data_IF_472163220466
#
_entry.id   IF_472163220466
#
_cell.length_a   1.000
_cell.length_b   1.000
_cell.length_c   1.000
_cell.angle_alpha   90.00
_cell.angle_beta   90.00
_cell.angle_gamma   90.00
#
_symmetry.space_group_name_H-M   'P 1'
#
loop_
_entity.id
_entity.type
_entity.pdbx_description
1 polymer ?
#
# COMPACT_ATOMS: atom_id res chain seq x y z
N UNK A 1 60.88 -24.41 -26.58
CA UNK A 1 60.51 -22.82 -26.54
C UNK A 1 59.09 -22.66 -27.62
N UNK A 2 59.32 -22.72 -28.97
CA UNK A 2 57.84 -22.44 -29.50
C UNK A 2 56.59 -22.98 -29.44
N UNK A 3 56.91 -24.47 -28.38
CA UNK A 3 55.30 -24.76 -28.09
C UNK A 3 54.79 -24.24 -26.61
N UNK A 4 55.91 -23.45 -25.60
CA UNK A 4 55.28 -23.42 -24.68
C UNK A 4 54.67 -21.69 -24.56
N UNK A 5 55.37 -21.35 -25.70
CA UNK A 5 54.71 -19.96 -26.16
C UNK A 5 53.11 -19.65 -26.32
N UNK A 6 53.07 -20.72 -27.38
CA UNK A 6 51.69 -20.77 -28.41
C UNK A 6 50.27 -21.19 -27.14
N UNK A 7 50.88 -21.99 -25.91
CA UNK A 7 50.08 -22.38 -24.87
C UNK A 7 49.95 -21.32 -23.93
N UNK A 8 51.05 -20.58 -23.59
CA UNK A 8 50.79 -18.96 -22.62
C UNK A 8 49.96 -18.31 -23.75
N UNK A 9 49.98 -18.01 -25.17
CA UNK A 9 48.80 -17.32 -25.69
C UNK A 9 47.30 -17.47 -25.96
N UNK A 10 47.43 -18.82 -25.35
CA UNK A 10 46.28 -19.80 -25.49
C UNK A 10 45.50 -19.17 -24.38
N UNK A 11 46.43 -19.66 -23.12
CA UNK A 11 46.14 -19.61 -21.67
C UNK A 11 45.45 -17.79 -21.56
N UNK A 12 46.36 -17.04 -22.33
CA UNK A 12 45.91 -15.59 -21.85
C UNK A 12 45.09 -15.22 -22.66
N UNK A 13 44.36 -15.85 -23.54
CA UNK A 13 43.14 -15.22 -24.80
C UNK A 13 41.90 -16.26 -23.72
N UNK A 14 42.27 -17.23 -22.62
CA UNK A 14 41.03 -17.91 -21.94
C UNK A 14 40.84 -17.06 -20.54
N UNK A 15 41.60 -15.74 -20.74
CA UNK A 15 41.21 -14.54 -19.76
C UNK A 15 40.95 -13.42 -19.82
N UNK A 16 40.20 -13.49 -21.08
CA UNK A 16 38.74 -12.10 -21.29
C UNK A 16 37.51 -12.70 -20.31
N UNK A 17 37.87 -12.87 -19.50
CA UNK A 17 36.65 -12.59 -18.27
C UNK A 17 35.96 -11.40 -18.94
N UNK A 18 34.93 -11.65 -19.68
CA UNK A 18 33.90 -10.64 -20.12
C UNK A 18 33.42 -10.33 -18.43
N UNK A 19 33.97 -8.95 -18.09
CA UNK A 19 33.17 -7.95 -17.41
C UNK A 19 31.60 -7.72 -17.74
N UNK A 20 30.70 -9.08 -17.45
CA UNK A 20 29.41 -8.61 -18.33
C UNK A 20 28.98 -7.90 -17.34
N UNK A 21 28.63 -6.56 -18.12
CA UNK A 21 28.29 -5.17 -17.39
C UNK A 21 27.66 -5.57 -16.75
N UNK A 22 27.16 -4.58 -15.49
CA UNK A 22 26.43 -4.96 -14.52
C UNK A 22 25.51 -4.07 -14.99
N UNK A 23 24.03 -4.15 -14.74
CA UNK A 23 22.94 -4.05 -14.65
C UNK A 23 22.47 -3.30 -13.70
N UNK A 24 22.44 -1.77 -13.47
CA UNK A 24 21.33 -1.34 -12.00
C UNK A 24 20.62 -1.02 -12.47
N UNK A 25 19.17 -1.29 -11.82
CA UNK A 25 18.01 -1.11 -11.68
C UNK A 25 17.76 -0.59 -10.69
N UNK A 26 17.21 0.75 -10.60
CA UNK A 26 16.46 1.89 -10.09
C UNK A 26 15.04 1.78 -9.06
N UNK A 27 14.86 1.13 -7.96
CA UNK A 27 14.06 0.97 -7.34
C UNK A 27 13.92 2.06 -6.81
N UNK A 28 12.41 2.75 -6.41
CA UNK A 28 11.80 3.17 -5.40
C UNK A 28 10.40 2.74 -5.02
N UNK A 29 10.89 2.99 -3.12
CA UNK A 29 9.76 2.21 -2.47
C UNK A 29 8.78 3.60 -1.84
N UNK A 30 7.68 3.08 -1.84
CA UNK A 30 6.50 3.83 -1.24
C UNK A 30 6.29 3.40 0.46
N UNK A 31 6.41 2.51 0.73
CA UNK A 31 6.26 1.79 1.85
C UNK A 31 7.31 1.63 2.90
N UNK A 32 8.55 3.02 3.16
CA UNK A 32 9.39 2.51 4.02
C UNK A 32 9.27 2.50 5.03
N UNK A 33 9.13 1.58 6.00
CA UNK A 33 9.50 0.83 7.45
C UNK A 33 10.38 0.36 8.42
N UNK A 34 10.63 0.53 9.25
CA UNK A 34 11.76 -0.55 10.02
C UNK A 34 11.77 -1.98 10.06
N UNK A 35 10.73 -2.44 9.42
CA UNK A 35 10.64 -3.88 9.73
C UNK A 35 10.32 -4.55 7.98
N UNK A 36 9.62 -3.33 7.48
CA UNK A 36 9.41 -3.71 5.53
C UNK A 36 10.80 -3.23 4.81
N UNK A 37 11.51 -2.19 5.10
CA UNK A 37 12.78 -2.07 3.75
C UNK A 37 13.81 -3.27 4.61
N UNK A 38 14.16 -3.56 5.49
CA UNK A 38 14.91 -5.06 5.26
C UNK A 38 14.55 -6.30 4.67
N UNK A 39 13.09 -6.50 4.86
CA UNK A 39 12.57 -7.80 4.63
C UNK A 39 12.34 -7.36 2.76
N UNK A 40 12.43 -5.97 2.35
CA UNK A 40 12.45 -5.53 0.44
C UNK A 40 14.00 -5.78 0.66
N UNK A 41 14.91 -5.36 0.96
CA UNK A 41 16.66 -5.70 1.01
C UNK A 41 17.21 -7.08 0.73
N UNK A 42 16.48 -7.73 2.02
CA UNK A 42 16.77 -9.36 1.93
C UNK A 42 16.27 -9.96 0.67
N UNK A 43 15.05 -9.63 0.60
CA UNK A 43 14.19 -10.32 -1.33
C UNK A 43 15.31 -10.03 -2.25
N UNK A 44 15.45 -8.36 -2.24
CA UNK A 44 16.38 -7.95 -3.61
C UNK A 44 17.92 -8.47 -3.43
N UNK A 45 18.56 -9.04 -2.20
CA UNK A 45 19.77 -10.01 -1.90
C UNK A 45 19.66 -11.04 -2.51
N UNK A 46 18.11 -11.83 -2.49
CA UNK A 46 18.32 -12.95 -3.44
C UNK A 46 17.93 -13.06 -4.64
N UNK A 47 17.05 -11.65 -4.64
CA UNK A 47 17.44 -12.27 -6.48
C UNK A 47 18.81 -12.12 -7.15
N UNK A 48 19.42 -11.09 -6.08
CA UNK A 48 20.88 -10.39 -7.25
C UNK A 48 21.47 -11.98 -7.06
N UNK A 49 21.20 -12.74 -5.99
CA UNK A 49 22.44 -13.80 -5.76
C UNK A 49 21.76 -14.83 -7.07
N UNK A 50 20.60 -14.75 -7.26
CA UNK A 50 20.11 -15.47 -8.53
C UNK A 50 20.30 -14.83 -9.99
N UNK A 51 20.33 -13.98 -9.83
CA UNK A 51 20.65 -13.11 -11.02
C UNK A 51 22.20 -12.27 -11.47
N UNK A 52 22.96 -12.87 -11.22
CA UNK A 52 24.45 -12.59 -11.35
C UNK A 52 24.57 -11.49 -12.59
N UNK A 53 25.33 -10.28 -12.50
CA UNK A 53 25.20 -9.14 -13.25
C UNK A 53 24.09 -8.36 -13.60
N UNK A 54 22.58 -8.70 -12.44
CA UNK A 54 21.67 -7.45 -11.76
C UNK A 54 22.41 -7.18 -10.29
N UNK A 55 22.21 -5.31 -10.49
CA UNK A 55 21.99 -4.87 -9.28
C UNK A 55 20.62 -4.29 -9.04
N UNK A 56 20.55 -4.28 -7.88
CA UNK A 56 19.45 -3.13 -7.41
C UNK A 56 19.76 -1.99 -6.41
N UNK A 57 19.42 -0.50 -7.13
CA UNK A 57 19.76 0.53 -6.31
C UNK A 57 18.43 0.58 -5.95
N UNK A 58 17.83 0.79 -4.43
CA UNK A 58 16.91 1.29 -3.52
C UNK A 58 17.25 2.46 -3.20
N UNK A 59 15.99 3.25 -3.69
CA UNK A 59 15.72 4.68 -2.92
C UNK A 59 14.68 4.25 -2.05
N UNK A 60 14.97 4.88 -1.11
CA UNK A 60 13.72 4.70 0.39
C UNK A 60 13.26 6.32 0.80
N UNK A 61 12.77 7.15 0.66
CA UNK A 61 12.25 7.83 1.23
C UNK A 61 11.29 7.60 2.43
N UNK A 62 11.41 8.90 3.35
CA UNK A 62 10.44 8.32 4.44
C UNK A 62 9.06 8.39 3.86
N UNK A 63 8.54 7.35 4.76
CA UNK A 63 6.79 6.97 4.68
C UNK A 63 6.05 8.32 3.99
N UNK A 64 6.04 9.42 5.03
CA UNK A 64 4.88 10.70 4.68
C UNK A 64 5.47 11.37 3.28
N UNK A 65 6.63 11.45 2.88
CA UNK A 65 7.35 12.03 1.52
C UNK A 65 6.99 10.76 0.47
N UNK A 66 6.96 10.23 0.62
CA UNK A 66 7.48 8.53 -0.20
C UNK A 66 6.77 9.02 -1.51
N UNK A 67 5.26 9.07 -1.48
CA UNK A 67 4.56 9.71 -2.55
C UNK A 67 4.42 10.46 -3.23
N UNK A 68 5.62 12.02 -2.66
CA UNK A 68 5.54 12.90 -3.07
C UNK A 68 6.97 12.89 -3.70
N UNK A 69 7.93 11.97 -3.91
CA UNK A 69 9.13 11.65 -4.15
C UNK A 69 8.87 11.13 -5.60
N UNK A 70 8.17 10.00 -5.44
CA UNK A 70 7.74 9.05 -6.50
C UNK A 70 7.39 10.02 -7.92
N UNK A 71 6.43 10.50 -7.56
CA UNK A 71 5.61 11.48 -8.60
C UNK A 71 6.75 12.57 -8.85
N UNK A 72 7.86 13.19 -8.05
CA UNK A 72 8.44 14.24 -8.59
C UNK A 72 9.25 13.73 -9.45
N UNK A 73 10.06 12.57 -9.00
CA UNK A 73 10.86 11.49 -9.97
C UNK A 73 10.36 11.04 -11.03
N UNK A 74 8.72 10.62 -11.38
CA UNK A 74 8.39 10.30 -12.08
C UNK A 74 8.14 11.44 -13.14
N UNK A 75 7.73 12.69 -12.78
CA UNK A 75 7.02 13.70 -13.71
C UNK A 75 8.68 14.77 -13.99
N UNK A 76 9.66 14.58 -13.48
CA UNK A 76 11.40 15.18 -13.82
C UNK A 76 11.79 13.74 -14.67
N UNK A 77 11.05 12.57 -15.18
CA UNK A 77 12.13 11.60 -16.16
C UNK A 77 13.61 11.10 -15.40
N UNK A 78 13.40 11.39 -14.04
CA UNK A 78 14.65 10.37 -13.12
C UNK A 78 14.94 9.14 -13.56
N UNK A 79 15.76 8.40 -13.75
CA UNK A 79 16.32 7.18 -13.95
C UNK A 79 15.33 6.64 -12.90
N UNK A 80 14.30 5.81 -13.33
CA UNK A 80 13.90 4.95 -12.45
C UNK A 80 13.40 3.59 -13.08
N UNK A 81 13.45 2.38 -12.58
CA UNK A 81 13.09 1.22 -13.75
C UNK A 81 11.72 0.63 -12.30
N UNK A 82 12.22 0.43 -11.42
CA UNK A 82 10.68 0.02 -10.91
C UNK A 82 10.25 0.90 -9.68
N UNK A 83 9.37 1.26 -9.67
CA UNK A 83 8.24 2.33 -9.14
C UNK A 83 7.22 1.37 -8.29
N UNK A 84 6.97 1.56 -6.97
CA UNK A 84 6.44 0.99 -6.01
C UNK A 84 5.15 2.36 -5.66
N UNK A 85 3.94 1.49 -6.25
CA UNK A 85 3.03 2.27 -5.98
C UNK A 85 1.73 2.19 -5.16
N UNK A 86 0.84 3.01 -4.66
CA UNK A 86 -0.49 2.28 -4.75
C UNK A 86 -1.83 2.58 -5.66
N UNK A 87 -2.89 1.49 -5.23
CA UNK A 87 -3.57 1.50 -6.86
C UNK A 87 -3.84 2.76 -7.22
N UNK A 88 -4.50 3.60 -6.36
CA UNK A 88 -4.80 5.03 -6.34
C UNK A 88 -4.01 6.01 -7.42
N UNK A 89 -2.91 5.79 -7.67
CA UNK A 89 -1.88 6.11 -7.98
C UNK A 89 -1.74 5.98 -9.65
N UNK A 90 -2.44 4.67 -10.09
CA UNK A 90 -2.53 3.91 -11.48
C UNK A 90 -2.80 4.56 -12.51
N UNK A 91 -4.01 4.45 -12.26
CA UNK A 91 -4.78 5.34 -13.31
C UNK A 91 -4.46 6.96 -13.87
N UNK A 92 -3.65 7.35 -12.78
CA UNK A 92 -3.23 8.58 -13.43
C UNK A 92 -1.59 8.35 -13.56
N UNK A 93 -0.86 7.69 -13.63
CA UNK A 93 0.35 7.53 -14.02
C UNK A 93 0.65 6.48 -15.16
N UNK A 94 -0.75 5.70 -15.38
CA UNK A 94 -0.88 5.27 -16.73
C UNK A 94 -1.31 5.95 -17.91
N UNK A 95 -2.26 6.74 -17.64
CA UNK A 95 -2.72 8.19 -18.44
C UNK A 95 -1.41 8.93 -18.84
N UNK A 96 -0.42 9.24 -18.14
CA UNK A 96 0.70 9.85 -18.45
C UNK A 96 1.74 8.98 -19.31
N UNK A 97 1.34 7.81 -19.30
CA UNK A 97 2.34 7.12 -20.13
C UNK A 97 3.81 6.68 -19.54
N UNK A 98 3.22 6.60 -18.23
CA UNK A 98 4.62 6.34 -17.34
C UNK A 98 4.98 5.07 -16.91
N UNK A 99 3.68 4.18 -17.05
CA UNK A 99 3.80 2.45 -16.58
C UNK A 99 3.95 1.84 -17.54
N UNK A 100 4.66 1.03 -18.05
CA UNK A 100 4.67 -0.19 -18.77
C UNK A 100 2.79 -1.26 -18.51
N UNK A 101 2.58 -1.29 -19.95
CA UNK A 101 1.84 -2.55 -20.05
C UNK A 101 2.39 -3.85 -19.61
N UNK A 102 1.48 -4.39 -18.72
CA UNK A 102 2.31 -5.36 -18.37
C UNK A 102 1.72 -6.73 -18.65
N UNK A 103 0.30 -6.60 -19.68
CA UNK A 103 -0.41 -7.70 -20.56
C UNK A 103 0.46 -8.69 -21.07
N UNK A 104 1.59 -8.58 -21.63
CA UNK A 104 2.56 -9.66 -21.87
C UNK A 104 3.07 -10.50 -21.62
N UNK A 105 3.71 -9.81 -20.10
CA UNK A 105 3.95 -10.57 -18.62
C UNK A 105 3.51 -11.19 -17.96
N UNK A 106 1.87 -10.65 -17.68
CA UNK A 106 0.86 -11.52 -17.00
C UNK A 106 0.58 -12.66 -17.82
N UNK A 107 -0.05 -12.36 -19.37
CA UNK A 107 -0.37 -13.43 -19.77
C UNK A 107 0.37 -14.83 -19.86
N UNK A 108 1.64 -15.01 -20.23
CA UNK A 108 2.59 -15.83 -19.95
C UNK A 108 3.04 -16.39 -18.30
N UNK A 109 2.83 -15.87 -17.49
CA UNK A 109 3.00 -15.81 -16.30
C UNK A 109 2.22 -16.92 -15.95
N UNK A 110 3.01 -18.30 -15.09
CA UNK A 110 2.07 -19.37 -15.16
C UNK A 110 1.36 -19.16 -14.03
N UNK A 111 1.92 -18.77 -13.02
CA UNK A 111 1.46 -18.61 -11.15
C UNK A 111 0.09 -17.22 -11.15
N UNK A 112 0.07 -16.49 -12.47
CA UNK A 112 -1.00 -15.89 -12.25
C UNK A 112 -2.30 -15.73 -11.43
N UNK A 113 -2.72 -17.28 -12.26
CA UNK A 113 -4.22 -17.84 -11.37
C UNK A 113 -3.99 -18.10 -9.62
N UNK A 114 -2.46 -18.10 -9.19
CA UNK A 114 -2.02 -18.01 -7.57
C UNK A 114 -2.43 -16.71 -6.93
N UNK A 115 -3.01 -15.80 -8.07
CA UNK A 115 -3.04 -14.56 -7.31
C UNK A 115 -4.45 -14.65 -6.40
N UNK A 116 -4.32 -13.77 -5.15
CA UNK A 116 -5.90 -13.45 -4.83
C UNK A 116 -6.89 -13.02 -5.94
N UNK A 117 -8.09 -13.79 -5.36
CA UNK A 117 -9.48 -12.71 -6.74
C UNK A 117 -9.39 -11.10 -6.39
N UNK A 118 -9.36 -10.87 -7.35
CA UNK A 118 -9.80 -9.62 -7.75
C UNK A 118 -8.52 -8.36 -7.87
N UNK A 119 -7.36 -9.09 -7.53
CA UNK A 119 -6.29 -8.29 -7.45
C UNK A 119 -5.44 -8.04 -9.05
N UNK A 120 -5.84 -9.23 -10.02
CA UNK A 120 -5.13 -8.58 -11.14
C UNK A 120 -6.34 -7.73 -12.21
N UNK A 121 -7.24 -7.87 -11.41
CA UNK A 121 -8.78 -6.60 -11.89
C UNK A 121 -8.37 -5.19 -11.42
N UNK A 122 -7.89 -5.21 -10.24
CA UNK A 122 -7.23 -3.97 -9.50
C UNK A 122 -5.81 -3.38 -10.34
N UNK A 123 -5.24 -4.18 -10.93
CA UNK A 123 -4.11 -4.03 -11.29
C UNK A 123 -4.66 -3.36 -12.80
N UNK A 124 -5.64 -3.12 -13.14
CA UNK A 124 -6.33 -3.31 -14.48
C UNK A 124 -7.46 -2.42 -14.74
N UNK A 125 -7.45 -1.41 -13.33
CA UNK A 125 -8.61 -0.80 -13.56
C UNK A 125 -8.64 1.00 -14.52
N UNK A 126 -7.22 0.70 -14.77
CA UNK A 126 -6.74 2.23 -16.39
C UNK A 126 -7.03 1.18 -17.71
N UNK A 127 -8.27 2.02 -18.25
CA UNK A 127 -8.42 0.79 -19.66
C UNK A 127 -8.50 -0.91 -19.95
N UNK A 128 -8.57 -1.44 -18.77
CA UNK A 128 -8.53 -2.67 -18.57
C UNK A 128 -7.51 -3.78 -19.23
N UNK A 129 -6.07 -2.72 -18.36
CA UNK A 129 -4.91 -3.04 -18.97
C UNK A 129 -4.17 -3.20 -17.51
N UNK A 130 -3.07 -3.98 -17.31
CA UNK A 130 -2.52 -4.62 -15.93
C UNK A 130 -1.72 -3.67 -16.09
N UNK A 131 -1.22 -2.31 -15.20
CA UNK A 131 -0.10 -1.26 -14.89
C UNK A 131 0.70 -1.61 -13.90
N UNK A 132 0.51 -2.49 -12.73
CA UNK A 132 1.16 -2.93 -11.91
C UNK A 132 0.84 -4.23 -11.25
N UNK A 133 2.10 -4.85 -11.02
CA UNK A 133 2.14 -6.05 -10.51
C UNK A 133 2.15 -6.26 -8.72
N UNK A 134 1.06 -6.46 -8.06
CA UNK A 134 0.38 -6.14 -6.97
C UNK A 134 1.20 -7.35 -6.02
N UNK A 135 2.01 -6.90 -5.03
CA UNK A 135 2.75 -7.97 -4.24
C UNK A 135 2.27 -7.98 -2.88
N UNK A 136 0.97 -6.89 -2.36
CA UNK A 136 0.41 -7.31 -1.57
C UNK A 136 -1.01 -6.72 -1.72
N UNK A 137 -1.66 -6.98 -0.46
CA UNK A 137 -3.19 -5.81 -0.27
C UNK A 137 -3.19 -5.81 1.20
N UNK A 138 -3.58 -4.47 0.85
CA UNK A 138 -4.02 -4.14 2.17
C UNK A 138 -5.70 -4.55 2.89
N UNK A 139 -5.82 -5.13 4.02
CA UNK A 139 -7.23 -5.36 4.27
C UNK A 139 -7.35 -4.38 6.04
N UNK A 140 -8.46 -3.77 5.36
CA UNK A 140 -8.98 -3.19 6.64
C UNK A 140 -9.41 -3.68 8.19
N UNK A 141 -9.04 -4.21 8.88
CA UNK A 141 -9.52 -4.59 10.20
C UNK A 141 -10.34 -3.97 11.12
N UNK A 142 -10.44 -4.22 11.79
CA UNK A 142 -11.06 -3.79 13.20
C UNK A 142 -10.35 -4.75 14.62
N UNK A 143 -8.75 -3.72 15.05
CA UNK A 143 -8.05 -3.93 15.80
C UNK A 143 -8.66 -3.84 17.60
N UNK A 144 -8.47 -4.49 18.60
CA UNK A 144 -9.56 -4.70 19.73
C UNK A 144 -8.81 -4.91 20.87
N UNK A 145 -8.74 -4.72 22.26
CA UNK A 145 -8.43 -5.30 23.51
C UNK A 145 -9.26 -5.76 24.09
N UNK A 146 -9.11 -7.36 24.25
CA UNK A 146 -10.42 -8.34 24.68
C UNK A 146 -10.24 -8.17 25.86
N UNK A 147 -9.02 -7.53 26.84
CA UNK A 147 -9.10 -7.94 28.35
C UNK A 147 -9.38 -6.45 28.85
N UNK A 148 -9.70 -5.53 27.81
CA UNK A 148 -10.44 -4.34 28.37
C UNK A 148 -11.91 -4.50 28.12
N UNK A 149 -12.13 -4.98 27.01
CA UNK A 149 -13.72 -5.35 26.76
C UNK A 149 -14.12 -6.30 28.13
N UNK A 150 -13.52 -7.11 28.60
CA UNK A 150 -14.11 -7.88 29.79
C UNK A 150 -13.95 -7.53 31.16
N UNK A 151 -13.26 -6.25 31.22
CA UNK A 151 -13.16 -5.74 32.66
C UNK A 151 -14.40 -4.58 32.53
N UNK A 152 -15.27 -4.27 31.54
CA UNK A 152 -16.28 -3.83 31.05
C UNK A 152 -17.26 -4.62 31.08
N UNK A 153 -17.33 -5.95 31.29
CA UNK A 153 -18.39 -7.08 30.83
C UNK A 153 -19.21 -6.78 29.36
N UNK A 154 -17.74 -6.83 28.47
CA UNK A 154 -18.09 -6.96 27.00
C UNK A 154 -17.79 -7.92 26.27
N UNK A 155 -18.51 -9.02 26.06
CA UNK A 155 -18.54 -10.49 25.71
C UNK A 155 -18.06 -10.74 24.00
N UNK A 156 -18.15 -9.82 23.48
CA UNK A 156 -18.50 -9.37 21.62
C UNK A 156 -17.77 -8.37 21.04
N UNK A 157 -16.83 -8.27 20.20
CA UNK A 157 -16.30 -6.91 19.47
C UNK A 157 -18.31 -6.37 18.60
N UNK A 158 -18.27 -5.50 18.47
CA UNK A 158 -18.98 -4.53 17.79
C UNK A 158 -19.05 -4.96 16.01
N UNK A 159 -20.35 -5.37 15.63
CA UNK A 159 -20.45 -5.61 14.64
C UNK A 159 -21.30 -4.60 13.60
N UNK A 160 -21.52 -3.47 14.07
CA UNK A 160 -22.18 -2.93 13.47
C UNK A 160 -21.16 -0.91 14.08
N UNK A 161 -21.17 -0.12 12.91
CA UNK A 161 -20.93 1.47 13.81
C UNK A 161 -21.31 1.97 14.67
N UNK A 162 -22.80 1.37 14.61
CA UNK A 162 -23.34 1.91 15.99
C UNK A 162 -23.42 1.27 17.47
N UNK A 163 -22.55 0.07 17.56
CA UNK A 163 -22.12 -0.81 18.20
C UNK A 163 -20.93 -0.34 18.75
N UNK A 164 -20.13 -0.03 17.62
CA UNK A 164 -18.59 0.53 17.45
C UNK A 164 -18.77 1.48 18.62
N UNK A 165 -19.62 2.45 18.35
CA UNK A 165 -20.01 4.19 18.91
C UNK A 165 -20.31 3.62 20.57
N UNK A 166 -21.39 2.95 20.54
CA UNK A 166 -21.78 3.29 21.93
C UNK A 166 -21.05 2.41 23.21
N UNK A 167 -19.86 0.78 22.23
CA UNK A 167 -18.94 0.49 23.23
C UNK A 167 -17.69 1.04 23.48
N UNK A 168 -17.29 2.53 22.46
CA UNK A 168 -16.43 2.87 22.59
C UNK A 168 -16.49 4.15 23.79
N UNK A 169 -17.74 4.81 23.40
CA UNK A 169 -18.23 5.60 24.66
C UNK A 169 -18.25 4.46 26.21
N UNK A 170 -18.80 4.06 26.25
CA UNK A 170 -18.51 3.14 27.46
C UNK A 170 -17.39 2.75 27.76
N UNK A 171 -16.17 2.98 27.01
CA UNK A 171 -14.52 2.57 27.34
C UNK A 171 -13.83 3.72 27.55
N UNK A 172 -14.48 4.86 27.32
CA UNK A 172 -13.78 6.13 27.65
C UNK A 172 -13.87 6.54 28.39
N UNK A 173 -12.86 6.99 29.20
CA UNK A 173 -12.44 7.19 30.45
C UNK A 173 -11.64 8.99 30.07
N UNK A 174 -11.53 10.03 29.73
CA UNK A 174 -10.57 10.46 29.60
C UNK A 174 -10.16 11.48 30.65
N UNK A 175 -10.27 11.15 31.45
CA UNK A 175 -9.59 11.95 32.56
C UNK A 175 -8.94 11.20 33.35
N UNK A 176 -8.63 10.07 33.26
CA UNK A 176 -7.43 8.41 33.26
C UNK A 176 -7.16 8.06 32.17
N UNK A 177 -6.65 8.67 30.40
CA UNK A 177 -6.11 8.75 29.72
C UNK A 177 -6.40 6.96 28.96
N UNK A 178 -7.68 7.41 29.03
CA UNK A 178 -8.39 6.19 28.46
C UNK A 178 -9.54 6.33 27.50
N UNK A 179 -8.85 5.84 26.04
CA UNK A 179 -10.22 6.45 25.47
C UNK A 179 -10.42 4.66 24.53
N UNK A 180 -11.69 4.81 23.94
CA UNK A 180 -12.69 3.21 23.95
C UNK A 180 -12.34 3.74 21.97
N UNK A 181 -12.17 4.36 21.08
CA UNK A 181 -11.38 4.31 20.20
C UNK A 181 -10.38 4.95 19.82
N UNK A 182 -9.90 4.91 18.23
CA UNK A 182 -8.64 5.23 18.01
C UNK A 182 -8.20 5.30 16.12
N UNK A 183 -8.04 6.26 15.94
CA UNK A 183 -7.94 6.52 14.03
C UNK A 183 -7.28 7.12 13.58
N UNK A 184 -6.84 7.33 12.38
CA UNK A 184 -5.75 8.78 11.66
C UNK A 184 -6.68 9.74 11.30
N UNK A 185 -6.48 10.57 11.79
CA UNK A 185 -6.54 11.80 10.95
C UNK A 185 -6.13 12.66 10.16
N UNK A 186 -4.66 12.58 9.86
CA UNK A 186 -4.15 12.92 8.80
C UNK A 186 -4.49 12.22 7.62
N UNK A 187 -4.88 13.41 6.74
CA UNK A 187 -5.57 12.79 5.41
C UNK A 187 -4.54 11.84 4.22
N UNK A 188 -5.38 10.95 3.91
CA UNK A 188 -4.71 9.82 3.29
C UNK A 188 -5.64 9.66 2.19
N UNK A 189 -5.78 8.93 1.04
CA UNK A 189 -6.35 8.39 0.07
C UNK A 189 -7.58 8.09 0.19
N UNK A 190 -7.58 6.46 1.31
CA UNK A 190 -8.82 5.95 1.92
C UNK A 190 -8.76 5.86 3.41
N UNK A 191 -9.46 6.76 4.27
CA UNK A 191 -9.31 7.02 5.37
C UNK A 191 -10.21 6.09 6.08
N UNK A 192 -10.78 7.09 7.45
CA UNK A 192 -11.78 6.27 7.90
C UNK A 192 -12.73 6.48 7.71
N UNK A 193 -12.81 7.91 7.60
CA UNK A 193 -14.26 8.25 6.98
C UNK A 193 -14.72 7.64 6.09
N UNK A 194 -14.12 7.01 5.13
CA UNK A 194 -14.84 6.02 4.05
C UNK A 194 -15.43 4.82 4.17
N UNK A 195 -15.05 4.95 5.41
CA UNK A 195 -15.76 3.57 5.91
C UNK A 195 -16.91 3.36 7.10
N UNK A 196 -16.98 4.90 7.58
CA UNK A 196 -17.84 5.27 8.14
C UNK A 196 -19.21 5.86 7.24
N UNK A 197 -18.66 6.43 6.17
CA UNK A 197 -19.82 6.91 4.72
C UNK A 197 -20.19 5.85 4.58
N UNK A 198 -19.94 4.97 3.72
CA UNK A 198 -20.42 3.81 3.17
C UNK A 198 -21.06 2.86 4.70
N UNK A 199 -21.23 2.79 5.14
CA UNK A 199 -21.97 1.88 6.12
C UNK A 199 -23.14 2.87 6.41
N UNK A 200 -23.48 4.12 6.01
CA UNK A 200 -25.33 4.72 6.13
C UNK A 200 -25.73 4.57 4.71
N UNK A 201 -24.71 3.63 3.60
CA UNK A 201 -25.65 3.31 2.62
C UNK A 201 -25.56 1.65 2.19
N UNK A 202 -26.81 1.33 1.68
CA UNK A 202 -27.35 -0.32 1.82
C UNK A 202 -27.42 -0.70 -0.08
N UNK A 203 -26.99 0.50 -0.34
CA UNK A 203 -26.68 0.48 -2.15
C UNK A 203 -25.89 1.01 -2.72
N UNK A 204 -24.75 1.29 -2.49
CA UNK A 204 -23.20 1.86 -2.28
C UNK A 204 -23.18 0.44 -3.46
N UNK A 205 -22.26 0.77 -4.72
CA UNK A 205 -21.69 -0.20 -5.78
C UNK A 205 -20.46 -1.18 -5.67
N UNK A 206 -20.45 -2.03 -5.67
CA UNK A 206 -19.47 -3.34 -5.22
C UNK A 206 -18.31 -2.88 -6.23
N UNK A 207 -18.45 -1.81 -7.02
CA UNK A 207 -17.05 -1.59 -8.00
C UNK A 207 -16.52 -0.39 -7.89
N UNK A 208 -17.53 0.65 -7.20
CA UNK A 208 -16.87 1.79 -6.52
C UNK A 208 -17.53 2.37 -5.27
N UNK A 209 -17.00 2.74 -4.24
CA UNK A 209 -17.50 3.02 -3.01
C UNK A 209 -18.01 4.21 -2.83
N UNK A 210 -17.44 4.82 -4.27
CA UNK A 210 -18.13 6.21 -3.76
C UNK A 210 -19.27 6.56 -4.88
N UNK A 211 -19.71 5.36 -5.14
CA UNK A 211 -21.02 5.43 -6.22
C UNK A 211 -21.82 4.47 -5.29
N UNK A 212 -23.65 5.05 -5.89
CA UNK A 212 -24.74 4.22 -5.37
C UNK A 212 -24.78 3.28 -6.87
N UNK A 213 -25.66 1.82 -6.45
CA UNK A 213 -25.87 0.87 -7.24
C UNK A 213 -26.53 2.11 -8.74
N UNK A 214 -27.59 3.39 -8.15
CA UNK A 214 -28.07 3.71 -9.38
C UNK A 214 -26.76 4.65 -10.36
N UNK A 215 -25.71 4.93 -9.98
CA UNK A 215 -24.46 5.42 -10.43
C UNK A 215 -24.33 7.17 -9.25
N UNK A 216 -25.15 7.22 -9.07
CA UNK A 216 -25.40 8.50 -8.12
C UNK A 216 -23.75 8.86 -7.22
N UNK A 217 -23.35 9.67 -6.83
CA UNK A 217 -22.07 10.16 -6.18
C UNK A 217 -22.67 9.97 -4.57
N UNK A 218 -21.96 9.31 -3.92
CA UNK A 218 -22.68 9.36 -2.22
C UNK A 218 -22.75 10.65 -1.49
N UNK A 219 -21.49 11.27 -1.76
CA UNK A 219 -21.24 12.61 -1.15
C UNK A 219 -22.09 13.54 -1.19
N UNK A 220 -23.04 13.51 -2.84
CA UNK A 220 -24.41 14.64 -2.74
C UNK A 220 -24.95 14.17 -2.13
N UNK A 221 -25.57 13.20 -1.51
CA UNK A 221 -26.56 12.17 -0.45
C UNK A 221 -26.95 12.59 0.72
N UNK A 222 -27.93 13.12 1.57
CA UNK A 222 -27.98 13.46 2.76
C UNK A 222 -27.72 12.47 3.71
N UNK A 223 -27.63 11.14 3.42
CA UNK A 223 -27.03 9.65 4.51
C UNK A 223 -25.35 10.14 4.87
N UNK A 224 -24.54 11.22 3.67
CA UNK A 224 -23.14 11.42 3.69
C UNK A 224 -23.09 12.48 4.96
N UNK A 225 -24.40 13.60 5.28
CA UNK A 225 -24.26 13.93 6.34
C UNK A 225 -24.86 14.08 7.30
N UNK A 226 -25.36 12.34 7.93
CA UNK A 226 -25.76 11.91 8.89
C UNK A 226 -24.29 10.98 9.21
N UNK A 227 -23.50 10.72 8.27
CA UNK A 227 -22.24 9.78 8.83
C UNK A 227 -21.60 10.88 8.96
N UNK A 228 -20.86 11.77 8.38
CA UNK A 228 -20.19 12.94 8.56
C UNK A 228 -20.36 13.16 10.42
N UNK A 229 -21.69 13.61 10.36
CA UNK A 229 -21.81 13.95 11.85
C UNK A 229 -21.65 12.96 12.68
N UNK A 230 -22.14 11.80 12.58
CA UNK A 230 -21.58 10.51 13.40
C UNK A 230 -19.82 10.40 13.47
N UNK A 231 -18.81 10.57 12.59
CA UNK A 231 -17.61 10.76 12.83
C UNK A 231 -17.46 11.46 13.28
N UNK A 232 -17.41 12.71 13.34
CA UNK A 232 -17.14 13.95 14.42
C UNK A 232 -17.77 13.54 15.77
N UNK A 233 -18.97 12.84 15.92
CA UNK A 233 -19.40 12.44 17.59
C UNK A 233 -18.17 11.30 17.67
N UNK A 234 -18.26 9.90 17.34
CA UNK A 234 -17.17 9.37 17.19
C UNK A 234 -16.05 9.81 17.95
N UNK A 235 -15.17 10.61 16.90
CA UNK A 235 -13.74 11.42 17.31
C UNK A 235 -14.25 11.95 18.35
N UNK A 236 -15.29 13.41 19.14
CA UNK A 236 -15.14 13.93 19.88
C UNK A 236 -15.52 13.13 20.94
N UNK A 237 -16.60 12.35 21.19
CA UNK A 237 -16.75 11.39 22.47
C UNK A 237 -15.89 10.17 22.70
N UNK A 238 -14.89 9.83 21.83
CA UNK A 238 -14.11 8.24 21.95
C UNK A 238 -12.69 8.57 21.86
N UNK A 239 -12.22 9.36 20.92
CA UNK A 239 -10.86 9.40 20.46
C UNK A 239 -10.09 10.55 21.24
N UNK A 240 -8.83 10.46 21.70
CA UNK A 240 -7.94 11.18 21.84
C UNK A 240 -7.66 12.50 21.01
N UNK A 241 -7.84 13.58 21.58
CA UNK A 241 -7.68 14.87 20.90
C UNK A 241 -6.49 15.07 19.84
N UNK A 242 -5.54 14.44 20.28
CA UNK A 242 -4.26 14.48 19.32
C UNK A 242 -4.12 13.69 18.01
N UNK A 243 -5.51 12.55 18.56
CA UNK A 243 -5.33 11.58 17.12
C UNK A 243 -5.61 12.61 15.25
N UNK A 244 -6.02 13.67 15.35
CA UNK A 244 -6.28 14.40 14.18
C UNK A 244 -5.05 14.51 13.35
N UNK A 245 -3.71 14.19 14.40
CA UNK A 245 -2.49 14.83 14.26
C UNK A 245 -1.75 13.20 13.49
N UNK A 246 -2.35 12.18 14.11
CA UNK A 246 -1.76 11.46 13.58
C UNK A 246 -2.00 10.44 12.31
N UNK A 247 -0.95 9.80 11.74
CA UNK A 247 -0.60 9.60 10.72
C UNK A 247 -0.48 7.90 10.68
N UNK A 248 0.74 7.25 9.81
CA UNK A 248 0.62 5.93 9.77
C UNK A 248 1.17 5.42 11.22
N UNK A 249 2.55 5.78 11.51
CA UNK A 249 3.28 5.21 12.68
C UNK A 249 2.74 5.67 14.14
N UNK A 250 2.31 6.89 14.33
CA UNK A 250 0.84 7.26 15.64
C UNK A 250 0.45 6.43 15.83
N UNK A 251 -0.52 5.44 14.63
CA UNK A 251 -1.67 4.59 15.31
C UNK A 251 -1.39 3.38 15.29
N UNK A 252 -0.18 2.76 14.70
CA UNK A 252 0.20 1.51 15.18
C UNK A 252 1.60 1.36 16.08
N UNK A 253 2.13 2.00 16.66
CA UNK A 253 2.91 2.40 17.28
C UNK A 253 2.20 2.39 18.89
#
# INVERSE_FOLDING_TARGET
MKKLLVLICVLMVSLFIFSEEVITLNLIEAFSSPYRTPTLNNIIQMFETLNPGVKINVISPPYETAYQKINLMVSTEQPLDIIEIGDWDLSALAAMGKLEDLTPYIESWPEKNDMVEGVLEAASIYQGRPYLLPHGVFVKALFYRPDILAKYGIESYPKTMTELYEISKKLTESGKNQYGFAFRGKGYPTAFIDIVLTSFFDDIDPNNMYLTKSGEIIFEDPRAIEALNFYVSLYKDTAPKDSINWGWDEQVN
#
